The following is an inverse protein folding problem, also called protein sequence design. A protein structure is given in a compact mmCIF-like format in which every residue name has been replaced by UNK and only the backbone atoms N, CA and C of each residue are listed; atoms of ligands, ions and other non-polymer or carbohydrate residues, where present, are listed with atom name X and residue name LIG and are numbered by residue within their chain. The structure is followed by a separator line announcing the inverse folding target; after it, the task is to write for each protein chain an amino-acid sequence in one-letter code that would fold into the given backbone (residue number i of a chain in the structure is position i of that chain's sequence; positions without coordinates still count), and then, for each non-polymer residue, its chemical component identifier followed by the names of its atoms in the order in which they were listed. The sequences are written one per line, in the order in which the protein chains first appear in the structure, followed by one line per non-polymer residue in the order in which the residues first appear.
data_IF_649779156276
#
_entry.id   IF_649779156276
#
_cell.length_a   1.000
_cell.length_b   1.000
_cell.length_c   1.000
_cell.angle_alpha   90.00
_cell.angle_beta   90.00
_cell.angle_gamma   90.00
#
_symmetry.space_group_name_H-M   'P 1'
#
loop_
_entity.id
_entity.type
_entity.pdbx_description
1 polymer ?
#
# COMPACT_ATOMS: atom_id res chain seq x y z
N UNK A 1 -3.43 -2.52 -12.13
CA UNK A 1 -2.58 -3.67 -11.61
C UNK A 1 -2.95 -4.68 -10.60
N UNK A 2 -2.64 -5.78 -10.66
CA UNK A 2 -3.28 -6.14 -9.16
C UNK A 2 -1.62 -6.88 -8.15
N UNK A 3 -1.51 -6.22 -7.27
CA UNK A 3 -0.49 -6.20 -6.42
C UNK A 3 -0.66 -7.51 -5.53
N UNK A 4 0.25 -8.16 -5.26
CA UNK A 4 -0.11 -9.13 -3.96
C UNK A 4 0.90 -9.29 -3.61
N UNK A 5 1.87 -8.57 -3.53
CA UNK A 5 3.13 -8.47 -2.33
C UNK A 5 3.22 -6.58 -2.28
N UNK A 6 3.98 -6.42 -0.95
CA UNK A 6 5.25 -5.57 -0.94
C UNK A 6 5.88 -5.13 -2.37
N UNK A 7 6.73 -6.11 -2.48
CA UNK A 7 7.46 -5.90 -3.54
C UNK A 7 7.07 -5.93 -4.90
N UNK A 8 5.78 -6.39 -5.28
CA UNK A 8 5.01 -5.77 -6.52
C UNK A 8 4.82 -4.38 -6.26
N UNK A 9 4.45 -3.93 -5.54
CA UNK A 9 4.20 -2.74 -5.20
C UNK A 9 5.63 -1.51 -5.63
N UNK A 10 6.57 -2.40 -4.76
CA UNK A 10 7.71 -1.19 -4.81
C UNK A 10 7.92 -1.67 -6.24
N UNK A 11 7.96 -2.70 -7.07
CA UNK A 11 8.58 -2.99 -8.04
C UNK A 11 8.43 -1.68 -9.16
N UNK A 12 6.76 -1.75 -9.01
CA UNK A 12 5.99 -0.79 -9.96
C UNK A 12 6.25 0.44 -9.65
N UNK A 13 6.48 0.84 -8.82
CA UNK A 13 6.78 2.58 -8.15
C UNK A 13 7.88 2.76 -8.76
N UNK A 14 9.28 2.01 -8.59
CA UNK A 14 10.46 2.10 -9.41
C UNK A 14 10.67 2.24 -10.31
N UNK A 15 9.90 1.30 -11.10
CA UNK A 15 8.95 1.29 -12.63
C UNK A 15 9.09 3.17 -12.82
N UNK A 16 8.10 3.36 -12.48
CA UNK A 16 7.18 4.94 -12.72
C UNK A 16 7.83 5.84 -12.65
N UNK A 17 8.71 5.80 -11.41
CA UNK A 17 9.88 6.80 -11.18
C UNK A 17 10.64 7.08 -12.17
N UNK A 18 11.55 5.73 -12.58
CA UNK A 18 12.04 5.47 -14.37
C UNK A 18 11.77 6.09 -14.91
N UNK A 19 10.72 5.58 -15.36
CA UNK A 19 9.70 6.57 -16.75
C UNK A 19 9.11 7.79 -16.23
N UNK A 20 9.46 8.16 -14.76
CA UNK A 20 9.07 9.96 -15.04
C UNK A 20 10.31 11.15 -15.02
N UNK A 21 11.43 10.12 -14.90
CA UNK A 21 12.81 10.29 -15.24
C UNK A 21 13.44 10.84 -13.53
N UNK A 22 12.91 10.83 -12.50
CA UNK A 22 12.51 11.03 -11.41
C UNK A 22 14.20 10.35 -10.34
N UNK A 23 14.74 10.96 -9.98
CA UNK A 23 16.07 10.65 -9.40
C UNK A 23 15.19 9.87 -7.71
N UNK A 24 15.74 8.83 -7.20
CA UNK A 24 15.21 8.39 -5.51
C UNK A 24 15.06 9.85 -4.81
N UNK A 25 16.31 10.57 -4.75
CA UNK A 25 16.55 11.83 -4.27
C UNK A 25 15.24 12.77 -4.11
N UNK A 26 15.21 12.82 -5.61
CA UNK A 26 13.49 14.01 -5.86
C UNK A 26 12.35 13.63 -5.36
N UNK A 27 12.19 12.25 -5.56
CA UNK A 27 10.83 11.12 -5.31
C UNK A 27 11.13 11.41 -3.72
N UNK A 28 11.86 11.34 -3.21
CA UNK A 28 12.25 11.44 -1.66
C UNK A 28 11.65 12.82 -1.16
N UNK A 29 12.00 14.12 -1.53
CA UNK A 29 12.02 15.34 -1.89
C UNK A 29 10.34 15.66 -1.61
N UNK A 30 10.19 15.04 -2.88
CA UNK A 30 8.10 15.12 -2.93
C UNK A 30 7.62 14.40 -1.95
N UNK A 31 7.87 13.28 -1.63
CA UNK A 31 7.52 12.65 -0.60
C UNK A 31 7.33 13.40 0.84
N UNK A 32 8.22 13.81 1.08
CA UNK A 32 8.87 14.49 2.31
C UNK A 32 9.40 12.97 3.45
N UNK A 33 10.47 12.60 2.88
CA UNK A 33 11.21 11.14 3.35
C UNK A 33 12.47 11.82 3.05
N UNK A 34 13.07 10.67 3.73
CA UNK A 34 14.76 10.74 3.30
C UNK A 34 14.99 9.48 2.34
N UNK A 35 16.09 9.98 1.92
CA UNK A 35 16.65 9.38 0.41
C UNK A 35 16.53 7.58 0.68
N UNK A 36 16.96 7.49 2.11
CA UNK A 36 17.14 5.99 2.23
C UNK A 36 15.71 5.45 2.42
N UNK A 37 14.40 6.17 2.73
CA UNK A 37 13.43 5.56 3.27
C UNK A 37 12.75 4.95 1.80
N UNK A 38 13.20 5.64 0.33
CA UNK A 38 12.75 5.50 -0.86
C UNK A 38 13.63 4.02 -1.33
N UNK A 39 14.45 4.10 -1.29
CA UNK A 39 15.79 2.84 -1.21
C UNK A 39 15.03 1.70 -0.69
N UNK A 40 14.76 1.51 0.70
CA UNK A 40 14.44 0.29 1.32
C UNK A 40 12.59 0.08 1.09
N UNK A 41 12.24 1.02 0.38
CA UNK A 41 11.23 0.85 0.23
C UNK A 41 10.78 0.41 -1.55
N UNK A 42 11.92 0.42 -2.68
CA UNK A 42 11.94 0.15 -3.53
C UNK A 42 12.84 -1.50 -3.51
N UNK A 43 13.27 -1.83 -2.33
CA UNK A 43 13.43 -2.72 -2.67
C UNK A 43 12.68 -3.78 -2.04
N UNK A 44 11.58 -3.75 -1.57
CA UNK A 44 10.43 -4.61 -1.13
C UNK A 44 10.46 -4.84 0.29
N UNK A 45 10.74 -3.94 1.45
CA UNK A 45 11.09 -4.11 2.66
C UNK A 45 9.44 -3.82 3.14
N UNK A 46 9.43 -5.17 3.96
CA UNK A 46 7.91 -5.23 4.51
C UNK A 46 7.55 -4.17 5.43
N UNK A 47 8.32 -3.62 6.15
CA UNK A 47 8.59 -3.07 7.51
C UNK A 47 8.05 -1.54 7.30
N UNK A 48 7.96 -0.95 5.95
CA UNK A 48 7.41 0.49 5.80
C UNK A 48 6.31 0.91 5.84
N UNK A 49 6.33 1.85 6.16
CA UNK A 49 4.92 2.33 6.83
C UNK A 49 4.38 2.31 5.67
N UNK A 50 2.72 2.27 5.96
CA UNK A 50 2.10 2.37 4.58
C UNK A 50 1.43 3.57 4.69
N UNK A 51 1.54 4.57 5.10
CA UNK A 51 1.27 5.72 5.21
C UNK A 51 1.80 6.48 4.00
N UNK A 52 3.19 6.20 4.26
CA UNK A 52 4.34 6.64 3.57
C UNK A 52 3.68 5.86 2.33
N UNK A 53 3.98 4.73 2.44
CA UNK A 53 3.75 4.17 0.68
C UNK A 53 2.36 4.99 -0.29
N UNK A 54 1.79 4.73 0.39
CA UNK A 54 0.52 5.50 -0.16
C UNK A 54 1.21 7.29 -0.67
N UNK A 55 1.28 7.77 0.15
CA UNK A 55 1.90 9.00 -0.44
C UNK A 55 3.07 8.97 -1.27
N UNK A 56 3.37 8.31 -1.12
CA UNK A 56 4.44 7.90 -2.60
C UNK A 56 4.21 7.22 -4.03
N UNK A 57 2.93 6.50 -3.74
CA UNK A 57 1.91 6.46 -5.06
C UNK A 57 1.52 7.46 -5.71
N UNK A 58 1.42 8.29 -4.43
CA UNK A 58 0.54 9.29 -5.25
C UNK A 58 1.16 10.48 -5.60
N UNK A 59 2.44 10.81 -5.48
CA UNK A 59 3.34 11.19 -5.95
C UNK A 59 3.82 11.03 -7.73
N UNK A 60 3.96 9.29 -7.67
CA UNK A 60 4.16 8.79 -8.60
C UNK A 60 2.62 8.80 -9.52
N UNK A 61 1.55 8.78 -9.24
CA UNK A 61 0.43 9.36 -9.75
C UNK A 61 -0.10 7.63 -9.61
N UNK A 62 -0.01 6.98 -9.07
CA UNK A 62 -0.11 5.19 -8.77
C UNK A 62 -1.60 5.12 -7.85
N UNK A 63 -2.34 4.08 -8.29
CA UNK A 63 -3.39 4.29 -6.97
C UNK A 63 -3.11 2.65 -7.03
N UNK A 64 -3.89 2.12 -5.80
CA UNK A 64 -3.90 1.37 -5.30
C UNK A 64 -5.42 0.88 -5.96
N UNK A 65 -5.62 -0.30 -6.42
CA UNK A 65 -7.14 -0.59 -6.14
C UNK A 65 -7.66 -2.23 -5.26
N UNK A 66 -8.07 -1.82 -4.28
CA UNK A 66 -8.43 -3.07 -3.41
C UNK A 66 -9.74 -3.65 -3.53
N UNK A 67 -9.19 -4.97 -4.24
CA UNK A 67 -10.57 -5.69 -4.73
C UNK A 67 -10.82 -6.98 -3.99
N UNK A 68 -12.17 -7.69 -3.34
CA UNK A 68 -12.17 -8.41 -3.03
C UNK A 68 -11.50 -9.53 -3.34
N UNK A 69 -10.58 -10.89 -2.60
CA UNK A 69 -10.53 -11.89 -3.42
C UNK A 69 -11.56 -12.91 -3.55
N UNK A 70 -12.17 -14.05 -4.63
CA UNK A 70 -13.12 -14.70 -4.61
C UNK A 70 -12.26 -16.00 -3.72
N UNK A 71 -11.12 -16.18 -3.78
CA UNK A 71 -10.26 -17.29 -2.90
C UNK A 71 -10.82 -17.23 -0.97
N UNK A 72 -11.24 -16.09 -0.58
CA UNK A 72 -11.46 -15.90 0.90
C UNK A 72 -12.81 -16.14 0.96
N UNK A 73 -13.15 -17.68 1.52
CA UNK A 73 -14.35 -17.65 2.14
C UNK A 73 -14.98 -16.48 2.94
N UNK A 74 -16.47 -16.29 2.19
CA UNK A 74 -17.04 -15.59 3.55
C UNK A 74 -16.57 -16.02 5.00
N UNK A 75 -16.36 -15.52 5.99
CA UNK A 75 -16.10 -15.86 7.08
C UNK A 75 -17.53 -15.82 8.20
N UNK A 76 -17.62 -17.15 8.49
CA UNK A 76 -18.81 -17.21 9.88
C UNK A 76 -17.97 -15.65 10.69
N UNK A 77 -17.47 -15.72 11.26
CA UNK A 77 -17.10 -14.63 11.50
C UNK A 77 -17.18 -12.83 11.16
N UNK A 78 -17.94 -12.91 10.02
CA UNK A 78 -18.27 -11.51 9.02
C UNK A 78 -19.82 -11.40 9.90
N UNK A 79 -20.32 -12.66 9.81
CA UNK A 79 -21.70 -12.78 10.42
C UNK A 79 -21.46 -12.36 11.99
N UNK A 80 -20.78 -12.92 12.42
CA UNK A 80 -20.59 -12.91 13.49
C UNK A 80 -19.78 -11.45 14.18
N UNK A 81 -19.10 -10.64 13.02
CA UNK A 81 -18.41 -9.49 12.98
C UNK A 81 -19.28 -8.30 12.91
N UNK A 82 -20.48 -8.80 12.04
CA UNK A 82 -21.43 -7.92 11.81
C UNK A 82 -22.08 -8.08 13.31
N UNK A 83 -22.28 -8.91 13.98
CA UNK A 83 -23.14 -8.81 14.72
C UNK A 83 -22.39 -8.75 16.26
N UNK A 84 -21.25 -8.97 16.10
CA UNK A 84 -20.00 -7.97 16.80
C UNK A 84 -19.68 -6.66 16.67
N UNK A 85 -19.88 -6.20 15.51
CA UNK A 85 -19.90 -4.77 15.06
C UNK A 85 -20.96 -4.37 15.94
N UNK A 86 -22.13 -5.20 15.21
CA UNK A 86 -23.04 -4.28 15.94
C UNK A 86 -23.10 -4.54 17.94
N UNK A 87 -23.19 -5.22 17.72
CA UNK A 87 -22.66 -5.52 19.10
C UNK A 87 -21.68 -4.11 20.31
N UNK A 88 -20.94 -4.20 19.49
CA UNK A 88 -19.89 -3.45 19.83
C UNK A 88 -20.45 -2.00 19.50
N UNK A 89 -21.04 -2.05 19.04
CA UNK A 89 -21.27 -2.04 19.12
C UNK A 89 -22.05 -1.61 18.58
N UNK A 90 -22.72 -2.39 18.96
CA UNK A 90 -22.86 -3.04 19.48
C UNK A 90 -22.87 -2.62 19.10
N UNK A 91 -23.24 -2.81 19.21
CA UNK A 91 -23.12 -2.64 19.56
C UNK A 91 -23.32 -2.60 19.55
N UNK A 92 -23.42 -2.65 19.36
CA UNK A 92 -23.41 -2.58 19.93
C UNK A 92 -23.20 -2.64 20.25
#
# INVERSE_FOLDING_TARGET
MKTKTIRDVAALARKKRRELGLAQAQLAAAVGVGREWIIDFEKGKSTVEWGLVFRTLKELGLEIDLAESRQIPPSPAEDDLTAILDLGRRRP
#
